data_IF_182461718490
#
_entry.id   IF_182461718490
#
_cell.length_a   1.000
_cell.length_b   1.000
_cell.length_c   1.000
_cell.angle_alpha   90.00
_cell.angle_beta   90.00
_cell.angle_gamma   90.00
#
_symmetry.space_group_name_H-M   'P 1'
#
loop_
_entity.id
_entity.type
_entity.pdbx_description
1 polymer ?
#
# COMPACT_ATOMS: atom_id res chain seq x y z
N UNK A 1 -8.86 3.17 14.56
CA UNK A 1 -7.58 2.41 14.14
C UNK A 1 -7.60 1.62 13.11
N UNK A 2 -6.93 1.06 12.72
CA UNK A 2 -6.14 0.34 11.13
C UNK A 2 -5.57 -0.47 11.31
N UNK A 3 -5.09 -2.02 10.81
CA UNK A 3 -4.16 -2.58 11.23
C UNK A 3 -3.80 -2.63 9.58
N UNK A 4 -1.94 -2.36 10.25
CA UNK A 4 -1.11 -2.26 8.62
C UNK A 4 -0.11 -3.33 8.86
N UNK A 5 0.70 -3.91 8.02
CA UNK A 5 1.90 -4.55 8.13
C UNK A 5 3.11 -4.34 8.18
N UNK A 6 4.05 -4.54 8.83
CA UNK A 6 4.81 -3.51 9.23
C UNK A 6 6.34 -4.75 8.40
N UNK A 7 6.38 -4.44 7.25
CA UNK A 7 7.42 -4.92 6.65
C UNK A 7 9.37 -5.25 7.41
N UNK A 8 9.07 -4.36 7.90
CA UNK A 8 10.68 -4.14 8.14
C UNK A 8 10.64 -5.19 9.74
N UNK A 9 9.54 -5.27 10.40
CA UNK A 9 9.40 -6.09 12.08
C UNK A 9 8.79 -7.36 11.34
N UNK A 10 8.34 -7.55 10.10
CA UNK A 10 7.40 -8.96 10.07
C UNK A 10 5.98 -9.19 10.74
N UNK A 11 5.62 -7.85 11.30
CA UNK A 11 4.52 -7.87 12.69
C UNK A 11 2.85 -6.98 12.26
N UNK A 12 1.80 -7.27 12.26
CA UNK A 12 0.62 -6.72 12.26
C UNK A 12 0.87 -4.97 13.04
N UNK A 13 0.50 -4.09 12.84
CA UNK A 13 0.48 -3.22 13.99
C UNK A 13 -0.63 -1.77 13.97
N UNK A 14 -1.01 -1.63 15.09
CA UNK A 14 -2.31 -0.50 14.97
C UNK A 14 -1.58 0.78 14.64
N UNK A 15 -2.08 1.33 13.25
CA UNK A 15 -2.13 2.48 12.85
C UNK A 15 -3.16 3.03 12.78
N UNK A 16 -3.12 4.82 12.65
CA UNK A 16 -4.10 5.51 12.41
C UNK A 16 -4.21 6.03 11.06
N UNK A 17 -5.06 6.37 10.47
CA UNK A 17 -5.48 6.76 8.80
C UNK A 17 -4.82 8.25 9.19
N UNK A 18 -3.88 8.21 8.03
CA UNK A 18 -3.18 9.72 7.71
C UNK A 18 -4.09 10.59 6.62
N UNK A 19 -4.62 9.56 5.71
CA UNK A 19 -5.31 10.02 5.15
C UNK A 19 -6.94 9.49 4.97
N UNK A 20 -8.03 10.14 4.57
CA UNK A 20 -9.39 9.24 4.26
C UNK A 20 -10.36 10.21 3.16
N UNK A 21 -10.19 9.93 1.76
CA UNK A 21 -11.43 10.46 1.24
C UNK A 21 -12.25 9.92 0.81
N UNK A 22 -13.51 10.97 0.87
CA UNK A 22 -14.83 10.14 0.32
C UNK A 22 -15.11 11.08 -0.69
N UNK A 23 -15.64 10.35 -1.32
CA UNK A 23 -15.06 10.80 -2.85
C UNK A 23 -16.66 10.88 -3.49
N UNK A 24 -17.72 10.61 -2.44
CA UNK A 24 -19.63 10.74 -2.26
C UNK A 24 -20.14 9.69 -3.10
N UNK A 25 -21.74 10.03 -3.62
CA UNK A 25 -22.18 8.60 -3.85
C UNK A 25 -22.18 8.86 -5.54
N UNK A 26 -21.68 8.44 -6.03
CA UNK A 26 -22.35 8.43 -7.75
C UNK A 26 -22.46 6.80 -8.36
N UNK A 27 -22.41 7.23 -10.07
CA UNK A 27 -22.84 5.85 -10.70
C UNK A 27 -21.32 5.73 -11.31
N UNK A 28 -21.09 4.72 -11.20
CA UNK A 28 -19.52 4.15 -11.61
C UNK A 28 -19.42 2.52 -11.92
N UNK A 29 -18.64 2.11 -12.70
CA UNK A 29 -17.74 0.76 -12.90
C UNK A 29 -17.52 0.12 -11.77
N UNK A 30 -17.95 -1.27 -10.96
CA UNK A 30 -17.04 -1.79 -10.00
C UNK A 30 -16.68 -2.80 -10.28
N UNK A 31 -15.51 -3.24 -10.19
CA UNK A 31 -14.67 -4.60 -10.37
C UNK A 31 -14.52 -4.92 -8.99
N UNK A 32 -15.09 -6.32 -9.02
CA UNK A 32 -15.83 -6.85 -7.75
C UNK A 32 -14.89 -8.61 -8.48
N UNK A 33 -14.00 -8.50 -7.18
CA UNK A 33 -12.91 -9.38 -7.42
C UNK A 33 -13.29 -10.48 -6.42
N UNK A 34 -14.00 -11.83 -6.16
CA UNK A 34 -14.09 -12.52 -5.83
C UNK A 34 -13.35 -14.11 -5.95
N UNK A 35 -12.85 -14.04 -4.54
CA UNK A 35 -11.84 -14.80 -3.71
C UNK A 35 -12.13 -16.43 -3.21
N UNK A 36 -11.45 -17.74 -3.51
CA UNK A 36 -11.28 -19.19 -3.24
C UNK A 36 -11.91 -19.14 -1.89
N UNK A 37 -12.35 -17.75 -0.89
CA UNK A 37 -13.19 -18.51 0.08
C UNK A 37 -13.90 -17.87 0.28
N UNK A 38 -14.49 -17.65 -0.63
CA UNK A 38 -16.39 -16.44 -1.28
C UNK A 38 -15.85 -15.26 -0.56
N UNK A 39 -14.40 -14.31 -0.18
CA UNK A 39 -14.65 -13.10 -0.04
C UNK A 39 -15.12 -12.57 -1.39
N UNK A 40 -15.55 -11.02 -1.43
CA UNK A 40 -15.96 -10.58 -2.67
C UNK A 40 -15.29 -9.21 -2.54
N UNK A 41 -13.97 -8.81 -2.90
CA UNK A 41 -13.29 -7.38 -2.85
C UNK A 41 -14.15 -6.37 -3.76
N UNK A 42 -14.70 -5.20 -3.91
CA UNK A 42 -15.21 -4.35 -4.42
C UNK A 42 -14.27 -3.33 -5.05
N UNK A 43 -13.46 -2.88 -5.87
CA UNK A 43 -12.65 -1.92 -6.28
C UNK A 43 -13.38 -1.04 -7.20
N UNK A 44 -13.30 0.29 -6.94
CA UNK A 44 -13.26 1.53 -8.19
C UNK A 44 -12.06 2.13 -8.99
N UNK A 45 -12.13 2.01 -9.72
CA UNK A 45 -10.51 2.40 -10.72
C UNK A 45 -9.43 1.80 -10.12
N UNK A 46 -8.82 1.56 -9.19
CA UNK A 46 -7.28 0.90 -8.79
C UNK A 46 -7.66 0.37 -7.49
N UNK A 47 -7.37 -1.06 -7.22
CA UNK A 47 -6.79 -0.63 -5.97
C UNK A 47 -5.26 -1.65 -5.70
N UNK A 48 -4.35 -1.58 -4.50
CA UNK A 48 -3.17 -2.33 -5.02
C UNK A 48 -3.58 -3.51 -3.36
N UNK A 49 -2.74 -4.90 -4.07
CA UNK A 49 -2.79 -5.82 -3.72
C UNK A 49 -1.74 -6.81 -3.19
N UNK A 50 -1.30 -7.29 -1.97
CA UNK A 50 0.28 -7.90 -2.50
C UNK A 50 -0.32 -9.51 -2.48
N UNK A 51 0.48 -9.02 -4.01
CA UNK A 51 0.52 -10.76 -4.61
C UNK A 51 1.80 -11.52 -4.04
N UNK A 52 1.41 -12.69 -3.72
CA UNK A 52 2.33 -13.68 -3.13
C UNK A 52 3.27 -14.50 -4.35
N UNK A 53 2.87 -14.75 -5.62
CA UNK A 53 3.57 -14.86 -6.70
C UNK A 53 4.90 -13.78 -7.16
N UNK A 54 4.40 -12.57 -7.08
CA UNK A 54 5.06 -11.48 -7.60
C UNK A 54 6.16 -10.98 -6.80
N UNK A 55 5.53 -11.54 -5.38
CA UNK A 55 6.22 -10.90 -3.90
C UNK A 55 6.85 -9.21 -4.10
N UNK A 56 5.27 -8.77 -4.51
CA UNK A 56 5.00 -7.52 -3.88
C UNK A 56 3.34 -7.06 -4.56
N UNK A 57 2.99 -5.40 -4.85
CA UNK A 57 1.90 -4.93 -4.58
C UNK A 57 1.91 -5.11 -6.47
N UNK A 58 0.40 -5.49 -6.61
CA UNK A 58 0.02 -5.61 -7.84
C UNK A 58 -1.20 -4.72 -7.69
N UNK A 59 -1.21 -3.78 -8.74
CA UNK A 59 -2.20 -2.84 -8.88
C UNK A 59 -3.63 -3.21 -10.25
N UNK A 60 -4.66 -3.83 -9.47
CA UNK A 60 -5.97 -4.03 -9.93
C UNK A 60 -6.83 -2.84 -10.81
N UNK A 61 -7.11 -2.67 -11.74
CA UNK A 61 -8.25 -1.90 -12.42
C UNK A 61 -8.56 -2.43 -13.47
N UNK A 62 -9.88 -1.45 -14.18
CA UNK A 62 -10.64 -2.21 -15.35
C UNK A 62 -10.31 -2.72 -16.19
N UNK A 63 -9.04 -2.41 -16.81
CA UNK A 63 -8.04 -3.03 -17.87
C UNK A 63 -7.20 -4.25 -17.66
N UNK A 64 -7.26 -4.66 -16.28
CA UNK A 64 -6.26 -5.95 -16.43
C UNK A 64 -7.19 -6.85 -14.96
N UNK A 65 -7.98 -6.15 -14.72
CA UNK A 65 -8.68 -7.24 -13.41
C UNK A 65 -8.49 -9.03 -13.80
N UNK A 66 -8.53 -9.43 -15.43
CA UNK A 66 -8.93 -10.77 -15.78
C UNK A 66 -7.23 -10.99 -16.14
N UNK A 67 -6.68 -10.54 -15.96
CA UNK A 67 -4.76 -11.12 -16.20
C UNK A 67 -4.51 -11.61 -14.62
N UNK A 68 -5.14 -11.26 -13.75
CA UNK A 68 -4.96 -11.50 -12.35
C UNK A 68 -5.69 -13.07 -12.14
N UNK A 69 -6.38 -13.78 -12.33
CA UNK A 69 -7.01 -15.01 -12.20
C UNK A 69 -6.07 -15.91 -12.53
N UNK A 70 -6.55 -16.67 -10.50
CA UNK A 70 -5.76 -17.31 -10.41
C UNK A 70 -4.55 -17.09 -10.04
N UNK A 71 -4.33 -16.02 -9.49
CA UNK A 71 -3.27 -15.25 -8.89
C UNK A 71 -3.53 -15.42 -7.33
N UNK A 72 -2.75 -15.74 -6.37
CA UNK A 72 -2.92 -15.40 -4.45
C UNK A 72 -2.24 -14.39 -4.01
N UNK A 73 -3.19 -13.96 -3.17
CA UNK A 73 -2.65 -12.59 -2.56
C UNK A 73 -2.93 -12.87 -0.91
N UNK A 74 -2.12 -12.24 -0.46
CA UNK A 74 -2.04 -12.23 1.49
C UNK A 74 -2.90 -11.68 1.79
N UNK A 75 -4.07 -12.57 2.46
CA UNK A 75 -4.77 -12.95 3.56
C UNK A 75 -4.24 -12.61 4.95
N UNK A 76 -5.30 -11.72 5.59
CA UNK A 76 -5.43 -11.55 6.72
C UNK A 76 -6.45 -12.26 7.88
N UNK A 77 -6.25 -12.94 8.64
CA UNK A 77 -6.85 -13.49 9.42
C UNK A 77 -6.63 -13.42 10.80
N UNK A 78 -7.84 -13.18 11.61
CA UNK A 78 -7.93 -12.76 13.54
C UNK A 78 -8.36 -14.30 13.96
N UNK A 79 -7.33 -14.69 14.35
CA UNK A 79 -7.19 -16.44 14.99
C UNK A 79 -6.95 -16.18 16.92
N UNK A 80 -7.27 -16.45 17.71
CA UNK A 80 -7.19 -16.92 18.80
C UNK A 80 -6.47 -15.73 19.29
N UNK A 81 -6.97 -14.85 19.30
CA UNK A 81 -6.11 -13.18 19.20
C UNK A 81 -5.05 -12.55 18.64
N UNK A 82 -4.86 -12.90 17.61
CA UNK A 82 -4.09 -12.74 16.54
C UNK A 82 -4.08 -13.18 15.46
N UNK A 83 -3.35 -11.95 14.72
CA UNK A 83 -3.51 -11.61 13.31
C UNK A 83 -2.05 -12.57 12.72
N UNK A 84 -2.65 -13.61 11.48
CA UNK A 84 -2.00 -14.07 10.60
C UNK A 84 -1.83 -14.21 9.47
N UNK A 85 -1.30 -14.45 8.21
CA UNK A 85 -1.03 -14.64 7.15
C UNK A 85 -1.45 -15.68 6.82
N UNK A 86 -2.75 -15.75 5.74
CA UNK A 86 -2.84 -16.60 5.07
C UNK A 86 -2.82 -16.00 3.43
N UNK A 87 -3.62 -17.18 2.15
CA UNK A 87 -3.98 -16.67 1.04
C UNK A 87 -4.94 -16.92 1.02
N UNK A 88 -5.24 -16.30 -0.15
CA UNK A 88 -6.72 -16.71 -1.19
C UNK A 88 -6.40 -16.57 -2.61
N UNK A 89 -7.10 -17.30 -3.39
CA UNK A 89 -6.78 -17.36 -5.03
C UNK A 89 -7.82 -16.11 -5.51
N UNK A 90 -7.57 -15.55 -6.59
CA UNK A 90 -8.54 -14.85 -7.30
C UNK A 90 -9.19 -15.62 -8.51
N UNK A 91 -10.74 -16.28 -8.09
CA UNK A 91 -10.83 -17.13 -8.97
C UNK A 91 -12.23 -16.83 -10.03
N UNK A 92 -12.53 -15.64 -9.67
CA UNK A 92 -13.80 -15.12 -10.66
C UNK A 92 -13.46 -13.57 -10.24
N UNK A 93 -14.16 -13.03 -11.22
CA UNK A 93 -13.36 -11.39 -11.67
C UNK A 93 -14.35 -10.73 -12.66
N UNK A 94 -15.51 -9.60 -12.52
CA UNK A 94 -16.28 -9.22 -13.53
C UNK A 94 -16.61 -7.38 -12.83
N UNK A 95 -17.19 -6.90 -13.88
CA UNK A 95 -18.10 -5.80 -13.90
C UNK A 95 -18.90 -4.93 -13.58
N UNK A 96 -19.86 -4.24 -12.47
CA UNK A 96 -21.02 -4.25 -13.15
C UNK A 96 -20.76 -2.59 -12.74
N UNK A 97 -22.00 -1.76 -12.90
CA UNK A 97 -22.43 -0.68 -13.20
C UNK A 97 -23.14 -0.31 -12.16
N UNK A 98 -22.66 0.93 -10.97
CA UNK A 98 -23.80 0.59 -9.81
C UNK A 98 -23.38 2.49 -8.86
N UNK A 99 -24.83 2.36 -8.47
CA UNK A 99 -24.40 3.84 -7.66
C UNK A 99 -24.21 3.69 -6.03
N UNK A 100 -22.87 3.90 -5.89
CA UNK A 100 -22.30 3.34 -4.55
C UNK A 100 -21.28 4.57 -4.25
N UNK A 101 -21.09 4.71 -2.93
CA UNK A 101 -20.52 5.21 -1.92
C UNK A 101 -19.03 4.77 -2.03
N UNK A 102 -18.17 5.90 -2.41
CA UNK A 102 -16.82 5.39 -2.85
C UNK A 102 -15.61 6.36 -1.75
N UNK A 103 -15.18 5.55 -0.93
CA UNK A 103 -13.45 5.99 -0.18
C UNK A 103 -12.20 5.23 -0.43
N UNK A 104 -11.33 6.15 0.16
CA UNK A 104 -9.97 6.16 -0.42
C UNK A 104 -9.39 5.97 1.24
N UNK A 105 -8.03 5.73 1.30
CA UNK A 105 -7.88 5.73 2.30
C UNK A 105 -6.10 5.09 2.87
N UNK A 106 -5.38 6.06 3.43
CA UNK A 106 -4.23 5.76 3.49
C UNK A 106 -3.72 6.13 5.25
N UNK A 107 -2.80 4.88 5.46
CA UNK A 107 -2.41 4.47 6.78
C UNK A 107 -0.91 5.35 6.93
N UNK A 108 -1.00 5.89 8.30
CA UNK A 108 0.59 6.54 8.53
C UNK A 108 1.66 4.85 8.85
N UNK A 109 2.94 5.49 8.77
CA UNK A 109 4.13 4.63 8.97
C UNK A 109 3.67 3.06 8.32
N UNK A 110 3.02 2.60 8.54
CA UNK A 110 3.06 1.46 7.16
C UNK A 110 2.84 1.61 6.17
N UNK A 111 1.78 2.59 5.87
CA UNK A 111 1.15 3.07 4.34
C UNK A 111 0.30 1.83 3.47
N UNK A 112 0.33 0.89 4.07
CA UNK A 112 -0.34 -0.68 3.58
C UNK A 112 -1.87 -0.72 4.90
N UNK A 113 -3.09 -1.09 4.63
CA UNK A 113 -4.28 -1.56 5.12
C UNK A 113 -4.93 -2.71 5.25
N UNK A 114 -5.30 -3.41 6.19
CA UNK A 114 -6.46 -4.97 5.89
C UNK A 114 -7.52 -4.25 5.56
N UNK A 115 -8.24 -4.98 4.50
CA UNK A 115 -9.55 -4.73 3.82
C UNK A 115 -10.02 -5.82 3.55
N UNK A 116 -11.37 -6.59 4.20
CA UNK A 116 -11.90 -7.22 3.76
C UNK A 116 -10.79 -8.54 4.23
N UNK A 117 -10.27 -8.67 4.20
CA UNK A 117 -8.83 -9.81 4.89
C UNK A 117 -8.21 -9.96 4.26
N UNK A 118 -7.46 -8.37 2.64
CA UNK A 118 -6.68 -8.34 2.07
C UNK A 118 -5.87 -7.43 2.84
N UNK A 119 -4.40 -7.52 2.58
CA UNK A 119 -3.42 -6.73 2.61
C UNK A 119 -3.58 -5.71 1.70
N UNK A 120 -3.56 -4.71 1.42
CA UNK A 120 -3.79 -3.91 0.96
C UNK A 120 -3.27 -2.04 0.90
N UNK A 121 -3.27 -1.93 -0.46
CA UNK A 121 -2.56 -0.42 -0.29
C UNK A 121 -3.76 0.54 -1.40
N UNK A 122 -3.67 1.73 -1.29
CA UNK A 122 -4.68 2.60 -2.08
C UNK A 122 -3.61 3.18 -2.86
N UNK A 123 -3.86 3.29 -4.31
CA UNK A 123 -2.97 3.60 -5.23
C UNK A 123 -2.52 5.25 -5.12
N UNK A 124 -1.20 5.13 -5.02
CA UNK A 124 -0.76 6.99 -4.92
C UNK A 124 0.05 7.15 -5.95
N UNK A 125 0.26 8.60 -6.34
CA UNK A 125 0.85 8.97 -7.48
C UNK A 125 2.31 8.41 -7.49
N UNK A 126 3.12 7.68 -6.93
CA UNK A 126 4.43 6.87 -7.24
C UNK A 126 4.46 5.74 -6.05
N UNK A 127 4.30 4.90 -6.99
CA UNK A 127 4.75 3.45 -6.64
C UNK A 127 6.00 3.19 -5.68
N UNK A 128 6.81 4.65 -5.82
CA UNK A 128 8.15 4.67 -5.25
C UNK A 128 7.94 4.77 -3.64
N UNK A 129 6.79 5.42 -3.17
CA UNK A 129 6.30 5.07 -1.66
C UNK A 129 6.54 4.31 -1.28
N UNK A 130 6.48 2.99 -1.82
CA UNK A 130 6.34 1.84 -1.20
C UNK A 130 7.32 0.79 -1.86
N UNK A 131 8.13 1.04 -3.06
CA UNK A 131 8.97 -0.21 -3.43
C UNK A 131 10.54 0.29 -3.54
N UNK A 132 10.67 1.40 -2.54
CA UNK A 132 12.16 1.52 -2.17
C UNK A 132 12.56 0.52 -1.78
N UNK A 133 12.40 -0.42 -1.31
CA UNK A 133 13.06 -1.81 -0.90
C UNK A 133 12.50 -2.87 -1.39
N UNK A 134 13.75 -3.76 -1.68
CA UNK A 134 13.39 -5.32 -2.12
C UNK A 134 12.58 -6.01 -1.01
N UNK A 135 12.02 -6.78 -1.86
CA UNK A 135 11.04 -8.06 -1.05
C UNK A 135 12.22 -9.14 -0.81
N UNK A 136 11.92 -9.51 0.70
CA UNK A 136 12.92 -11.02 0.78
C UNK A 136 11.18 -12.16 1.18
N UNK A 137 11.63 -12.66 2.29
CA UNK A 137 11.21 -13.86 2.31
C UNK A 137 9.74 -13.59 4.07
N UNK A 138 8.85 -14.29 3.68
CA UNK A 138 8.00 -14.02 4.62
C UNK A 138 7.13 -12.69 5.23
N UNK A 139 7.11 -11.92 3.50
CA UNK A 139 6.53 -10.63 3.54
C UNK A 139 7.31 -9.49 4.61
N UNK A 140 8.83 -9.26 4.38
CA UNK A 140 9.44 -9.29 4.99
C UNK A 140 10.22 -8.00 3.63
N UNK A 141 10.77 -7.01 3.83
CA UNK A 141 12.00 -6.55 3.41
C UNK A 141 13.24 -7.28 3.41
N UNK A 142 14.10 -8.07 2.35
CA UNK A 142 15.14 -8.23 2.08
C UNK A 142 16.36 -7.09 3.13
N UNK A 143 16.45 -7.54 4.25
CA UNK A 143 17.14 -6.76 5.09
C UNK A 143 18.99 -6.27 5.06
N UNK A 144 19.68 -7.31 4.44
CA UNK A 144 20.63 -7.20 3.72
C UNK A 144 20.77 -5.84 2.56
N UNK A 145 19.78 -6.20 1.41
CA UNK A 145 19.44 -5.19 0.69
C UNK A 145 19.11 -4.07 0.97
N UNK A 146 18.48 -4.13 2.25
CA UNK A 146 17.99 -2.67 2.64
C UNK A 146 19.02 -1.90 2.91
N UNK A 147 19.66 -2.84 4.09
CA UNK A 147 20.83 -1.79 4.85
C UNK A 147 22.08 -1.64 3.66
N UNK A 148 22.30 -2.22 2.51
CA UNK A 148 23.19 -2.17 1.50
C UNK A 148 22.41 -0.69 1.14
N UNK A 149 21.38 -0.72 0.73
CA UNK A 149 20.47 0.62 0.08
C UNK A 149 21.01 2.21 0.67
N UNK A 150 20.49 1.90 2.39
CA UNK A 150 21.01 2.84 3.06
C UNK A 150 21.86 2.87 2.95
N UNK A 151 23.17 1.96 3.20
CA UNK A 151 24.54 2.34 3.33
C UNK A 151 25.06 3.44 1.86
N UNK A 152 24.64 2.85 0.77
CA UNK A 152 24.84 3.45 -0.28
C UNK A 152 24.09 5.09 -0.65
N UNK A 153 22.72 4.71 -0.10
CA UNK A 153 22.47 6.62 -0.45
C UNK A 153 21.55 7.23 0.42
N UNK A 154 21.82 6.96 1.93
CA UNK A 154 21.78 7.55 2.83
C UNK A 154 20.28 7.16 3.36
N UNK A 155 19.98 8.05 4.19
CA UNK A 155 18.34 8.72 4.97
C UNK A 155 18.30 10.22 4.66
N UNK A 156 17.27 10.43 4.66
CA UNK A 156 17.05 12.13 4.89
C UNK A 156 16.72 12.21 6.52
N UNK A 157 17.15 13.24 7.45
CA UNK A 157 16.81 13.25 8.24
C UNK A 157 15.67 14.65 8.29
N UNK A 158 15.04 15.26 9.77
CA UNK A 158 13.94 16.16 9.55
C UNK A 158 14.53 17.30 9.19
N UNK A 159 15.53 17.53 9.40
CA UNK A 159 16.32 18.77 8.64
C UNK A 159 15.91 19.38 7.43
N UNK A 160 16.20 18.36 6.81
CA UNK A 160 16.14 18.10 5.12
C UNK A 160 14.44 18.72 4.81
N UNK A 161 13.70 18.44 5.66
CA UNK A 161 11.86 18.42 5.72
C UNK A 161 11.58 19.58 6.14
N UNK A 162 12.02 20.32 6.77
CA UNK A 162 11.40 20.82 7.95
C UNK A 162 11.20 22.27 7.71
N UNK A 163 11.36 22.82 6.39
CA UNK A 163 10.15 23.92 6.05
C UNK A 163 8.86 23.62 4.84
N UNK A 164 8.92 22.54 4.99
CA UNK A 164 7.57 21.63 4.06
C UNK A 164 6.46 21.10 4.87
N UNK A 165 7.03 20.15 5.94
CA UNK A 165 6.37 19.10 6.89
C UNK A 165 5.99 19.57 8.11
N UNK A 166 5.86 19.11 9.11
CA UNK A 166 6.06 18.79 10.56
C UNK A 166 6.97 17.79 10.73
N UNK A 167 7.69 17.30 12.58
CA UNK A 167 8.01 16.17 12.45
C UNK A 167 7.28 15.34 12.19
N UNK A 168 6.04 14.99 12.99
CA UNK A 168 5.13 13.97 13.05
C UNK A 168 4.77 13.79 11.42
N UNK A 169 4.72 14.41 10.54
CA UNK A 169 4.30 14.25 9.07
C UNK A 169 5.66 13.21 8.44
N UNK A 170 6.77 13.67 8.57
CA UNK A 170 7.98 13.54 8.04
C UNK A 170 8.02 11.90 8.99
N UNK A 171 7.92 11.67 9.98
CA UNK A 171 7.45 10.43 10.25
C UNK A 171 6.73 9.31 10.09
N UNK A 172 5.83 9.79 9.57
CA UNK A 172 4.21 9.64 9.33
C UNK A 172 4.38 8.57 8.37
N UNK A 173 5.38 9.56 7.47
CA UNK A 173 5.19 8.77 5.60
C UNK A 173 6.45 8.61 5.53
N UNK A 174 7.41 7.80 6.34
CA UNK A 174 9.08 7.06 6.22
C UNK A 174 9.46 8.30 5.54
N UNK A 175 9.93 9.45 5.72
CA UNK A 175 10.08 10.53 4.83
C UNK A 175 11.88 10.38 4.98
N UNK A 176 12.63 9.33 5.86
CA UNK A 176 14.20 9.26 6.29
C UNK A 176 14.41 8.51 4.97
N UNK A 177 13.32 7.51 4.29
CA UNK A 177 13.61 6.28 3.33
C UNK A 177 13.35 6.79 2.03
N UNK A 178 12.39 7.72 1.71
CA UNK A 178 12.79 8.88 0.23
C UNK A 178 14.24 8.92 -0.31
N UNK A 179 14.97 9.09 0.74
CA UNK A 179 15.99 9.39 0.18
C UNK A 179 16.69 7.98 -0.99
N UNK A 180 16.48 7.12 -0.46
CA UNK A 180 16.87 5.73 -1.35
C UNK A 180 15.97 5.77 -2.33
N UNK A 181 14.65 6.27 -2.61
CA UNK A 181 14.28 5.95 -3.59
C UNK A 181 14.24 6.95 -4.11
N UNK A 182 14.62 8.12 -4.14
CA UNK A 182 15.48 9.46 -4.92
C UNK A 182 17.17 8.70 -5.19
N UNK A 183 17.87 8.25 -4.59
CA UNK A 183 19.04 7.28 -4.87
C UNK A 183 19.30 6.42 -5.90
N UNK A 184 17.48 5.56 -5.87
CA UNK A 184 17.17 4.81 -6.89
C UNK A 184 16.67 5.21 -8.36
N UNK A 185 16.74 6.18 -8.03
CA UNK A 185 15.83 7.23 -9.20
C UNK A 185 14.20 6.62 -9.36
N UNK A 186 13.67 6.39 -8.74
CA UNK A 186 12.12 5.88 -8.42
C UNK A 186 11.11 7.10 -7.76
N UNK A 187 11.86 8.16 -7.86
CA UNK A 187 11.14 9.61 -7.58
C UNK A 187 12.09 10.72 -7.61
N UNK A 188 12.01 11.90 -7.83
CA UNK A 188 12.75 13.32 -7.42
C UNK A 188 12.27 13.56 -6.27
N UNK A 189 13.10 14.93 -6.58
CA UNK A 189 13.01 15.78 -5.16
C UNK A 189 11.74 16.41 -5.02
N UNK A 190 11.84 16.97 -6.56
CA UNK A 190 10.37 17.79 -7.53
C UNK A 190 9.57 17.09 -7.14
N UNK A 191 9.65 16.19 -7.37
CA UNK A 191 8.17 14.82 -7.12
C UNK A 191 7.64 14.86 -5.79
N UNK A 192 8.89 14.88 -4.68
CA UNK A 192 8.51 14.61 -3.26
C UNK A 192 7.30 15.89 -2.83
N UNK A 193 7.89 17.12 -3.10
CA UNK A 193 7.75 18.77 -3.18
C UNK A 193 6.07 18.68 -3.77
N UNK A 194 5.98 18.22 -4.97
CA UNK A 194 5.17 18.10 -5.02
C UNK A 194 3.52 17.12 -4.65
N UNK A 195 4.06 15.95 -4.17
CA UNK A 195 3.21 15.18 -3.03
C UNK A 195 2.80 16.04 -2.03
N UNK A 196 4.04 16.88 -1.30
CA UNK A 196 3.84 17.35 0.19
C UNK A 196 2.44 18.36 -0.39
N UNK A 197 2.73 19.41 -1.76
CA UNK A 197 1.81 20.50 -1.52
C UNK A 197 0.51 19.64 -2.18
N UNK A 198 0.66 18.80 -2.75
CA UNK A 198 -1.04 18.07 -2.53
C UNK A 198 -1.76 17.24 -1.11
N UNK A 199 -1.23 17.19 -0.59
CA UNK A 199 -1.30 15.97 0.43
C UNK A 199 -1.55 16.58 2.22
N UNK A 200 -0.55 18.15 2.03
CA UNK A 200 -0.34 18.72 3.65
C UNK A 200 -0.53 19.76 3.08
N UNK A 201 -0.83 20.54 2.13
CA UNK A 201 -1.37 21.95 2.41
C UNK A 201 -2.74 22.17 2.04
#
# INVERSE_FOLDING_TARGET
>A
MLIGWDFVTGKYVSVPASILWNHGKYLTNVINLKFSDGTIIRVVEEHGFFDIGENSYVFINESNYESYLHHTFVKTTYVNGTFINESFELIDAYITEETIGVYSLQTAYTINFVVDGALSITPMATDALISYFEMGDNLMYDQEKMQADIEKYGLYTYEDFAEYVTYEQFVAFNGAYLKVAVGKGLITWEEILELIRAFVN
#
